data_IF_008838449059
#
_entry.id   IF_008838449059
#
_cell.length_a   1.000
_cell.length_b   1.000
_cell.length_c   1.000
_cell.angle_alpha   90.00
_cell.angle_beta   90.00
_cell.angle_gamma   90.00
#
_symmetry.space_group_name_H-M   'P 1'
#
loop_
_entity.id
_entity.type
_entity.pdbx_description
1 polymer ?
#
# COMPACT_ATOMS: atom_id res chain seq x y z
N UNK A 1 56.16 1.03 34.07
CA UNK A 1 54.94 1.39 34.49
C UNK A 1 54.44 1.03 33.67
N UNK A 2 53.19 -0.16 33.86
CA UNK A 2 52.45 -0.76 32.82
C UNK A 2 50.59 -0.22 32.75
N UNK A 3 50.71 0.92 31.78
CA UNK A 3 49.21 1.16 31.54
C UNK A 3 48.12 -0.03 31.13
N UNK A 4 47.27 0.05 32.09
CA UNK A 4 46.21 -1.31 32.15
C UNK A 4 45.26 -0.65 31.06
N UNK A 5 45.08 -1.24 30.24
CA UNK A 5 44.28 -1.14 29.12
C UNK A 5 42.58 -1.08 29.31
N UNK A 6 41.69 -0.01 29.78
CA UNK A 6 40.49 -0.01 30.20
C UNK A 6 39.39 -0.38 29.16
N UNK A 7 38.92 -1.54 28.98
CA UNK A 7 37.65 -1.93 27.71
C UNK A 7 36.73 -0.83 27.98
N UNK A 8 36.15 -0.49 27.13
CA UNK A 8 35.09 0.19 26.92
C UNK A 8 33.74 -0.52 27.43
N UNK A 9 32.53 -0.36 28.12
CA UNK A 9 31.48 -0.62 28.90
C UNK A 9 30.67 -0.33 27.44
N UNK A 10 30.09 -1.42 27.03
CA UNK A 10 29.19 -1.23 26.10
C UNK A 10 27.27 -1.07 26.47
N UNK A 11 27.21 -0.39 26.41
CA UNK A 11 25.58 -0.07 26.70
C UNK A 11 24.86 -0.84 26.47
N UNK A 12 24.03 -1.95 27.04
CA UNK A 12 22.90 -3.07 26.88
C UNK A 12 21.94 -2.59 25.80
N UNK A 13 21.94 -2.55 25.30
CA UNK A 13 20.39 -2.60 24.21
C UNK A 13 19.21 -2.74 24.71
N UNK A 14 18.04 -1.77 24.74
CA UNK A 14 16.82 -2.67 25.21
C UNK A 14 16.07 -3.41 24.68
N UNK A 15 15.56 -4.55 25.20
CA UNK A 15 15.30 -5.90 24.43
C UNK A 15 13.94 -5.79 23.82
N UNK A 16 13.92 -6.59 23.05
CA UNK A 16 12.79 -6.36 21.81
C UNK A 16 11.52 -5.90 22.98
N UNK A 17 10.36 -4.96 22.43
CA UNK A 17 8.90 -4.60 23.00
C UNK A 17 8.05 -5.78 22.72
N UNK A 18 7.88 -6.75 23.27
CA UNK A 18 6.82 -7.63 22.91
C UNK A 18 5.54 -6.90 22.72
N UNK A 19 5.33 -6.75 21.18
CA UNK A 19 3.85 -6.30 20.64
C UNK A 19 3.17 -7.35 20.69
N UNK A 20 2.02 -6.88 22.10
CA UNK A 20 0.99 -7.74 22.50
C UNK A 20 -0.31 -7.52 21.37
N UNK A 21 -0.11 -8.73 20.23
CA UNK A 21 -1.14 -8.51 19.32
C UNK A 21 -2.49 -8.90 19.96
N UNK A 22 -2.92 -8.28 21.21
CA UNK A 22 -4.24 -8.61 21.85
C UNK A 22 -5.31 -8.12 20.63
N UNK A 23 -6.33 -8.48 20.59
CA UNK A 23 -7.62 -8.48 20.90
C UNK A 23 -8.19 -7.51 19.35
N UNK A 24 -8.38 -8.28 18.43
CA UNK A 24 -9.62 -8.90 17.27
C UNK A 24 -11.30 -8.45 18.22
N UNK A 25 -11.82 -6.89 18.54
CA UNK A 25 -12.92 -7.32 18.91
C UNK A 25 -14.14 -7.55 17.60
N UNK A 26 -13.93 -9.13 17.81
CA UNK A 26 -14.89 -9.72 17.17
C UNK A 26 -16.45 -8.92 17.58
N UNK A 27 -16.62 -7.78 16.49
CA UNK A 27 -17.69 -7.16 16.58
C UNK A 27 -19.21 -8.14 16.13
N UNK A 28 -19.34 -9.38 17.13
CA UNK A 28 -20.23 -10.17 17.29
C UNK A 28 -21.74 -9.20 16.53
N UNK A 29 -22.18 -9.37 15.03
CA UNK A 29 -23.55 -9.47 14.71
C UNK A 29 -24.25 -10.28 15.21
N UNK A 30 -25.18 -9.99 15.91
CA UNK A 30 -26.07 -10.85 16.44
C UNK A 30 -26.60 -12.04 15.31
N UNK A 31 -26.60 -13.16 15.19
CA UNK A 31 -26.96 -14.07 14.63
C UNK A 31 -28.63 -14.22 14.74
N UNK A 32 -28.98 -13.36 13.80
CA UNK A 32 -30.70 -13.23 13.48
C UNK A 32 -31.34 -14.32 13.33
N UNK A 33 -31.80 -15.46 14.13
CA UNK A 33 -32.71 -16.33 13.47
C UNK A 33 -33.53 -16.14 12.46
N UNK A 34 -33.60 -17.31 11.80
CA UNK A 34 -34.65 -17.04 10.94
C UNK A 34 -36.11 -16.97 11.46
N UNK A 35 -36.60 -15.59 11.56
CA UNK A 35 -38.22 -15.44 12.32
C UNK A 35 -39.13 -16.09 11.05
N UNK A 36 -39.99 -17.33 11.82
CA UNK A 36 -40.93 -17.62 11.19
C UNK A 36 -41.90 -17.35 10.49
N UNK A 37 -42.27 -17.33 9.27
CA UNK A 37 -43.11 -16.54 8.50
C UNK A 37 -44.66 -16.87 8.96
N UNK A 38 -44.81 -15.66 9.84
CA UNK A 38 -46.14 -16.01 10.70
C UNK A 38 -46.60 -15.17 9.38
N UNK A 39 -48.10 -15.41 9.54
CA UNK A 39 -49.33 -14.98 8.50
C UNK A 39 -50.00 -13.43 8.84
N UNK A 40 -50.13 -13.01 7.59
CA UNK A 40 -50.55 -11.70 8.07
C UNK A 40 -51.76 -10.90 8.92
N UNK A 41 -51.46 -10.34 9.91
CA UNK A 41 -52.47 -9.13 10.44
C UNK A 41 -52.07 -7.75 10.61
N UNK A 42 -53.14 -7.60 9.40
CA UNK A 42 -52.36 -6.17 9.53
C UNK A 42 -52.62 -4.54 9.90
N UNK A 43 -51.73 -4.48 11.25
CA UNK A 43 -51.71 -3.46 11.88
C UNK A 43 -50.35 -2.47 11.52
N UNK A 44 -50.75 -1.39 11.18
CA UNK A 44 -49.49 -0.18 10.79
C UNK A 44 -48.50 -0.92 12.50
N UNK A 45 -47.64 -0.57 11.58
CA UNK A 45 -46.13 -0.38 12.45
C UNK A 45 -46.26 0.95 13.29
N UNK A 46 -46.73 1.41 14.35
CA UNK A 46 -46.83 2.26 15.69
C UNK A 46 -45.38 2.63 15.72
N UNK A 47 -44.66 3.49 15.07
CA UNK A 47 -43.58 4.03 15.14
C UNK A 47 -43.39 4.51 16.43
N UNK A 48 -42.60 3.74 17.17
CA UNK A 48 -42.80 4.90 18.96
C UNK A 48 -41.89 5.85 18.57
N UNK A 49 -42.21 7.40 18.63
CA UNK A 49 -41.71 8.77 18.28
C UNK A 49 -41.13 9.22 19.69
N UNK A 50 -39.57 9.18 19.56
CA UNK A 50 -38.72 10.03 20.61
C UNK A 50 -36.97 8.84 20.69
N UNK A 51 -37.07 8.22 19.83
CA UNK A 51 -36.04 7.68 19.51
C UNK A 51 -34.55 8.41 18.78
N UNK A 52 -33.86 9.28 19.41
CA UNK A 52 -32.37 9.80 18.48
C UNK A 52 -32.23 8.50 17.26
N UNK A 53 -32.97 9.32 16.12
CA UNK A 53 -32.39 8.98 15.25
C UNK A 53 -30.66 8.88 14.83
N UNK A 54 -29.95 7.80 14.95
CA UNK A 54 -28.75 7.89 14.71
C UNK A 54 -28.39 8.62 13.23
N UNK A 55 -27.47 9.73 13.10
CA UNK A 55 -27.08 10.30 11.86
C UNK A 55 -26.39 9.03 11.03
N UNK A 56 -27.22 8.69 9.59
CA UNK A 56 -26.93 8.55 8.57
C UNK A 56 -26.16 9.09 7.82
N UNK A 57 -24.84 8.28 8.15
CA UNK A 57 -23.59 8.62 7.85
C UNK A 57 -23.09 7.76 6.89
N UNK A 58 -21.82 7.35 5.57
CA UNK A 58 -21.32 7.04 5.70
C UNK A 58 -19.81 6.56 6.17
N UNK A 59 -19.26 5.84 6.26
CA UNK A 59 -17.88 5.58 7.22
C UNK A 59 -16.86 4.84 6.29
N UNK A 60 -16.20 4.89 5.53
CA UNK A 60 -15.15 4.80 4.60
C UNK A 60 -13.77 4.10 5.23
N UNK A 61 -13.61 2.79 5.29
CA UNK A 61 -12.37 2.33 5.57
C UNK A 61 -12.28 1.16 4.29
N UNK A 62 -10.84 0.50 4.88
CA UNK A 62 -10.30 -0.80 3.71
C UNK A 62 -10.63 -2.27 3.99
N UNK A 63 -10.73 -2.75 3.04
CA UNK A 63 -11.07 -4.05 3.81
C UNK A 63 -9.36 -4.24 4.33
N UNK A 64 -9.56 -6.05 4.76
CA UNK A 64 -8.32 -6.34 5.37
C UNK A 64 -6.54 -6.44 5.30
N UNK A 65 -6.36 -6.03 4.13
CA UNK A 65 -5.25 -5.77 3.68
C UNK A 65 -4.79 -5.89 2.27
N UNK A 66 -3.91 -5.43 1.47
CA UNK A 66 -3.78 -5.48 0.01
C UNK A 66 -3.03 -6.65 -0.51
N UNK A 67 -2.85 -6.90 -1.91
CA UNK A 67 -2.23 -7.72 -2.67
C UNK A 67 -1.08 -6.69 -3.68
N UNK A 68 0.39 -7.10 -3.18
CA UNK A 68 1.59 -6.11 -3.98
C UNK A 68 1.80 -7.27 -4.61
N UNK A 69 2.29 -7.18 -6.22
CA UNK A 69 2.73 -8.32 -6.89
C UNK A 69 2.19 -9.39 -6.93
N UNK A 70 1.58 -9.67 -6.85
CA UNK A 70 0.47 -10.84 -6.37
C UNK A 70 0.37 -11.85 -5.24
N UNK A 71 1.34 -10.79 -4.21
CA UNK A 71 1.93 -11.14 -2.70
C UNK A 71 0.44 -10.76 -1.57
N UNK A 72 0.01 -11.23 -1.12
CA UNK A 72 -1.08 -10.59 0.14
C UNK A 72 -0.53 -10.19 1.44
N UNK A 73 -0.88 -8.91 1.71
CA UNK A 73 -0.60 -8.34 3.27
C UNK A 73 -0.98 -7.73 4.09
N UNK A 74 -1.59 -8.11 5.36
CA UNK A 74 -2.36 -7.46 6.15
C UNK A 74 -2.04 -6.21 6.43
N UNK A 75 -2.69 -5.01 6.54
CA UNK A 75 -2.44 -3.72 7.32
C UNK A 75 -1.81 -3.78 8.53
N UNK A 76 -0.34 -2.90 8.68
CA UNK A 76 -0.01 -2.76 9.67
C UNK A 76 1.34 -4.06 9.73
N UNK A 77 1.02 -4.52 8.44
CA UNK A 77 2.27 -5.87 8.41
C UNK A 77 3.49 -5.72 7.14
N UNK A 78 4.11 -6.47 6.99
CA UNK A 78 5.13 -6.08 5.89
C UNK A 78 5.41 -7.71 5.17
N UNK A 79 5.84 -7.25 3.94
CA UNK A 79 5.47 -8.56 2.47
C UNK A 79 6.98 -8.26 1.92
N UNK A 80 7.17 -9.06 1.30
CA UNK A 80 8.70 -9.64 0.24
C UNK A 80 8.18 -9.63 -1.10
N UNK A 81 8.44 -8.96 -1.91
CA UNK A 81 8.33 -8.43 -3.58
C UNK A 81 9.22 -9.04 -4.17
N UNK A 82 9.39 -9.61 -5.28
CA UNK A 82 10.65 -9.51 -6.31
C UNK A 82 10.19 -8.40 -7.42
N UNK A 83 11.78 -7.78 -7.76
CA UNK A 83 11.37 -6.70 -9.29
C UNK A 83 10.78 -7.96 -10.38
N UNK A 84 10.69 -9.39 -10.44
CA UNK A 84 10.04 -9.83 -11.45
C UNK A 84 8.47 -9.79 -10.95
N UNK A 85 8.04 -9.59 -10.25
CA UNK A 85 6.71 -9.50 -9.78
C UNK A 85 5.81 -7.62 -10.21
N UNK A 86 6.98 -7.13 -10.69
CA UNK A 86 6.90 -5.84 -11.08
C UNK A 86 5.97 -5.49 -12.39
N UNK A 87 5.22 -4.56 -12.23
CA UNK A 87 4.43 -4.13 -13.43
C UNK A 87 5.47 -3.93 -14.51
N UNK A 88 6.56 -2.84 -14.03
CA UNK A 88 7.23 -1.83 -15.43
C UNK A 88 8.22 -2.01 -14.24
N UNK A 89 9.79 -2.26 -14.92
CA UNK A 89 11.02 -1.93 -13.97
C UNK A 89 11.72 -0.31 -14.90
N UNK A 90 12.58 0.28 -14.23
CA UNK A 90 13.32 1.34 -14.33
C UNK A 90 12.75 2.66 -15.17
N UNK A 91 11.75 2.98 -14.72
CA UNK A 91 10.62 3.88 -14.98
C UNK A 91 11.18 5.05 -15.55
N UNK A 92 11.23 5.44 -16.75
CA UNK A 92 12.14 6.81 -16.72
C UNK A 92 13.64 7.05 -16.28
N UNK A 93 14.26 5.78 -16.09
CA UNK A 93 15.89 5.73 -15.67
C UNK A 93 15.85 5.86 -14.62
N UNK A 94 14.86 5.79 -13.86
CA UNK A 94 15.36 6.48 -12.38
C UNK A 94 15.98 5.08 -11.72
N UNK A 95 15.08 4.09 -11.90
CA UNK A 95 16.12 2.83 -11.09
C UNK A 95 14.71 2.69 -9.72
N UNK A 96 13.55 3.19 -10.50
CA UNK A 96 12.26 2.65 -9.71
C UNK A 96 11.92 1.32 -10.38
N UNK A 97 10.83 0.62 -9.74
CA UNK A 97 9.90 -0.67 -10.48
C UNK A 97 8.71 0.42 -10.05
N UNK A 98 7.86 -0.17 -10.93
CA UNK A 98 6.00 0.67 -10.77
C UNK A 98 5.50 -1.09 -10.00
N UNK A 99 4.90 -1.28 -8.97
CA UNK A 99 3.98 -2.43 -8.38
C UNK A 99 2.80 -2.11 -9.33
N UNK A 100 1.99 -2.98 -8.86
CA UNK A 100 0.50 -3.09 -9.04
C UNK A 100 -0.22 -3.71 -7.84
N UNK A 101 -0.81 -2.04 -7.37
CA UNK A 101 -1.41 -2.39 -5.79
C UNK A 101 -2.97 -3.02 -5.73
N UNK A 102 -3.49 -4.48 -5.29
CA UNK A 102 -4.94 -4.13 -5.52
C UNK A 102 -5.29 -3.99 -3.96
N UNK A 103 -6.11 -3.20 -3.82
CA UNK A 103 -6.79 -3.17 -2.41
C UNK A 103 -8.39 -2.73 -2.55
N UNK A 104 -9.32 -2.69 -1.53
CA UNK A 104 -10.57 -2.87 -1.34
C UNK A 104 -10.90 -1.21 -0.46
N UNK A 105 -11.74 -0.47 -0.97
CA UNK A 105 -11.83 0.45 -0.50
C UNK A 105 -13.84 -0.22 0.14
N UNK A 106 -14.44 0.13 1.16
CA UNK A 106 -15.94 -0.33 2.16
C UNK A 106 -16.32 0.80 2.81
N UNK A 107 -17.65 0.58 2.60
CA UNK A 107 -18.28 2.00 3.42
C UNK A 107 -18.86 1.06 4.62
N UNK A 108 -18.97 0.92 5.77
CA UNK A 108 -20.09 0.29 6.98
C UNK A 108 -20.15 1.32 7.48
N UNK A 109 -20.71 2.47 7.16
CA UNK A 109 -21.40 3.35 7.59
C UNK A 109 -22.89 2.94 6.97
N UNK A 110 -24.45 3.81 7.78
CA UNK A 110 -25.24 3.57 6.51
C UNK A 110 -25.83 4.52 6.25
N UNK A 111 -25.14 5.35 5.10
CA UNK A 111 -25.17 6.32 4.12
C UNK A 111 -24.45 5.46 2.81
N UNK A 112 -24.99 6.18 1.77
CA UNK A 112 -23.88 5.99 0.23
C UNK A 112 -22.45 6.84 0.38
N UNK A 113 -21.34 6.74 0.31
CA UNK A 113 -20.38 7.82 0.60
C UNK A 113 -20.19 8.73 -0.49
N UNK A 114 -21.44 8.89 -1.43
CA UNK A 114 -20.35 9.89 -2.69
C UNK A 114 -19.23 9.68 -3.46
N UNK A 115 -18.95 10.62 -3.84
CA UNK A 115 -17.51 10.20 -4.62
C UNK A 115 -16.38 10.77 -3.65
N UNK A 116 -15.18 10.25 -3.55
CA UNK A 116 -14.04 10.70 -2.86
C UNK A 116 -13.28 10.26 -3.37
N UNK A 117 -11.79 10.70 -2.84
CA UNK A 117 -10.83 10.36 -3.37
C UNK A 117 -9.82 9.01 -2.68
N UNK A 118 -8.65 8.73 -2.90
CA UNK A 118 -7.27 8.22 -2.27
C UNK A 118 -6.05 8.33 -2.62
N UNK A 119 -5.65 8.23 -1.99
CA UNK A 119 -3.83 8.75 -2.20
C UNK A 119 -2.91 7.69 -1.61
N UNK A 120 -1.78 7.51 -2.20
CA UNK A 120 -1.03 6.83 -1.66
C UNK A 120 0.09 7.73 -1.55
N UNK A 121 0.81 7.52 -0.81
CA UNK A 121 2.64 7.75 -0.02
C UNK A 121 3.39 7.01 0.18
N UNK A 122 4.88 6.82 -0.51
CA UNK A 122 5.52 6.16 -0.07
C UNK A 122 6.86 6.15 0.42
N UNK A 123 7.54 6.06 2.03
CA UNK A 123 8.58 7.13 2.40
C UNK A 123 9.87 6.99 1.47
N UNK A 124 9.90 6.69 0.70
CA UNK A 124 11.31 6.19 0.08
C UNK A 124 10.99 6.95 -1.45
N UNK A 125 10.13 7.04 -1.85
CA UNK A 125 10.16 7.53 -3.63
C UNK A 125 9.12 8.98 -3.62
N UNK A 126 9.33 10.02 -3.63
CA UNK A 126 8.72 11.04 -3.66
C UNK A 126 7.98 11.32 -4.19
N UNK A 127 6.46 11.94 -4.17
CA UNK A 127 5.32 12.02 -4.62
C UNK A 127 4.12 11.21 -4.07
N UNK A 128 2.73 10.82 -4.92
CA UNK A 128 1.86 10.49 -4.31
C UNK A 128 1.05 10.26 -5.92
N UNK A 129 0.73 8.99 -5.34
CA UNK A 129 -0.36 7.93 -6.90
C UNK A 129 -1.81 8.25 -5.90
N UNK A 130 -2.74 9.17 -6.93
CA UNK A 130 -4.13 9.56 -6.18
C UNK A 130 -5.26 8.94 -7.36
N UNK A 131 -6.27 8.26 -6.42
CA UNK A 131 -7.54 7.83 -7.65
C UNK A 131 -8.75 8.49 -7.24
N UNK A 132 -9.53 8.55 -8.05
CA UNK A 132 -11.16 9.47 -7.85
C UNK A 132 -11.92 7.91 -7.83
N UNK A 133 -12.79 7.65 -6.36
CA UNK A 133 -13.67 6.96 -6.32
C UNK A 133 -15.21 7.29 -6.80
N UNK A 134 -16.04 6.63 -6.98
CA UNK A 134 -17.56 6.97 -7.19
C UNK A 134 -18.39 5.91 -5.91
N UNK A 135 -19.63 6.22 -6.13
CA UNK A 135 -20.11 6.46 -4.98
C UNK A 135 -20.31 4.40 -4.29
N UNK A 136 -19.74 4.53 -3.13
CA UNK A 136 -20.49 3.06 -2.71
C UNK A 136 -21.47 3.22 -1.99
N UNK A 137 -22.36 2.23 -1.89
CA UNK A 137 -23.92 2.47 -1.54
C UNK A 137 -23.04 1.94 0.32
N UNK A 138 -24.30 1.79 1.35
CA UNK A 138 -23.89 0.86 2.69
C UNK A 138 -23.80 -0.32 2.66
N UNK A 139 -22.86 -0.19 3.72
CA UNK A 139 -22.32 -1.96 3.36
C UNK A 139 -21.84 -2.66 2.20
N UNK A 140 -21.24 -1.84 0.88
CA UNK A 140 -20.59 -1.85 -0.19
C UNK A 140 -19.23 -1.81 0.14
N UNK A 141 -19.07 -2.46 -1.27
CA UNK A 141 -17.18 -2.11 -1.02
C UNK A 141 -16.98 -2.42 -2.95
N UNK A 142 -15.68 -2.11 -2.90
CA UNK A 142 -15.30 -1.34 -4.19
C UNK A 142 -13.43 -2.33 -4.46
N UNK A 143 -13.10 -3.02 -5.06
CA UNK A 143 -11.88 -3.44 -5.48
C UNK A 143 -11.08 -2.88 -6.57
N UNK A 144 -10.19 -2.15 -6.03
CA UNK A 144 -9.34 -1.43 -7.36
C UNK A 144 -7.88 -1.95 -7.53
N UNK A 145 -7.15 -1.45 -8.38
CA UNK A 145 -5.43 -1.55 -8.78
C UNK A 145 -4.85 -0.63 -9.39
N UNK A 146 -4.34 -0.08 -7.95
CA UNK A 146 -3.38 1.41 -8.30
C UNK A 146 -1.81 0.40 -8.61
N UNK A 147 -0.74 1.30 -9.48
CA UNK A 147 0.67 1.59 -10.04
C UNK A 147 1.28 2.05 -8.52
N UNK A 148 2.51 1.87 -8.34
CA UNK A 148 2.66 2.38 -7.30
C UNK A 148 4.69 2.61 -7.25
N UNK A 149 4.82 3.69 -7.62
CA UNK A 149 6.82 2.95 -8.10
C UNK A 149 7.11 2.57 -6.27
N UNK A 150 8.17 1.98 -6.28
CA UNK A 150 8.80 1.43 -5.00
C UNK A 150 10.62 1.00 -5.72
N UNK A 151 11.24 1.56 -4.57
CA UNK A 151 12.81 1.39 -4.66
C UNK A 151 12.99 -0.07 -4.44
N UNK A 152 14.25 -0.76 -4.43
CA UNK A 152 14.84 -1.82 -4.54
C UNK A 152 15.15 -1.56 -2.58
N UNK A 153 14.84 -2.47 -1.88
CA UNK A 153 14.94 -2.84 -0.05
C UNK A 153 13.51 -2.44 0.15
N UNK A 154 13.56 -1.65 1.66
CA UNK A 154 12.28 -1.68 1.98
C UNK A 154 12.12 -0.07 2.02
N UNK A 155 10.25 -0.20 1.73
CA UNK A 155 9.14 0.73 1.49
C UNK A 155 8.40 0.60 2.47
N UNK A 156 7.82 2.16 2.91
CA UNK A 156 6.47 2.40 3.38
C UNK A 156 5.60 2.79 2.67
N UNK A 157 4.09 2.00 2.77
CA UNK A 157 3.33 2.58 1.98
C UNK A 157 1.99 3.15 2.35
N UNK A 158 1.80 4.36 2.72
CA UNK A 158 0.54 4.80 3.27
C UNK A 158 -0.54 4.83 2.57
N UNK A 159 -1.77 4.46 2.57
CA UNK A 159 -2.87 4.62 1.74
C UNK A 159 -3.96 5.44 2.71
N UNK A 160 -4.16 6.92 2.02
CA UNK A 160 -5.59 7.40 2.63
C UNK A 160 -6.63 7.64 1.69
N UNK A 161 -8.13 6.71 2.74
CA UNK A 161 -9.36 7.40 1.79
C UNK A 161 -9.92 8.39 2.13
N UNK A 162 -10.76 8.64 1.41
CA UNK A 162 -10.92 10.54 1.25
C UNK A 162 -9.86 11.30 1.81
N UNK A 163 -8.25 11.55 0.91
CA UNK A 163 -7.57 11.98 1.97
C UNK A 163 -7.88 13.60 1.69
N UNK A 164 -8.81 14.07 1.14
CA UNK A 164 -9.69 15.20 0.64
C UNK A 164 -10.80 15.84 1.76
N UNK A 165 -11.21 14.70 2.54
CA UNK A 165 -11.88 14.83 3.66
C UNK A 165 -13.46 15.81 2.86
N UNK A 166 -13.60 14.48 1.93
CA UNK A 166 -14.68 15.24 0.93
C UNK A 166 -16.38 15.12 1.76
N UNK A 167 -15.95 13.51 2.08
CA UNK A 167 -17.23 13.16 2.33
C UNK A 167 -17.27 12.89 4.25
N UNK A 168 -18.55 13.47 4.77
CA UNK A 168 -18.59 13.46 6.23
C UNK A 168 -18.97 11.78 6.66
N UNK A 169 -17.65 11.72 7.20
CA UNK A 169 -18.21 9.78 8.17
C UNK A 169 -18.55 10.48 9.44
N UNK A 170 -19.17 9.21 9.87
CA UNK A 170 -19.04 8.69 10.94
C UNK A 170 -17.50 8.55 11.66
N UNK A 171 -16.31 8.23 11.38
CA UNK A 171 -14.96 8.36 11.81
C UNK A 171 -14.13 8.60 10.89
N UNK A 172 -13.42 9.85 10.99
CA UNK A 172 -12.48 10.35 10.12
C UNK A 172 -11.06 9.96 9.99
N UNK A 173 -11.29 8.53 11.07
CA UNK A 173 -9.94 8.58 11.93
C UNK A 173 -9.36 6.50 11.07
N UNK A 174 -10.01 5.62 10.74
CA UNK A 174 -10.23 4.56 9.62
C UNK A 174 -10.42 4.79 8.52
N UNK A 175 -9.78 5.61 8.04
CA UNK A 175 -9.28 6.13 6.76
C UNK A 175 -7.85 5.78 6.45
N UNK A 176 -6.90 5.81 7.23
CA UNK A 176 -5.80 5.74 6.72
C UNK A 176 -5.01 4.04 7.23
N UNK A 177 -4.17 3.85 6.43
CA UNK A 177 -3.64 2.66 6.24
C UNK A 177 -1.70 2.37 5.66
N UNK A 178 -1.02 0.87 6.31
CA UNK A 178 0.09 1.41 6.34
C UNK A 178 0.32 -0.09 5.76
N UNK A 179 1.63 -0.21 4.83
CA UNK A 179 1.61 -2.09 4.61
C UNK A 179 3.63 -1.60 4.11
N UNK A 180 4.63 -2.50 4.78
CA UNK A 180 5.45 -2.30 4.75
C UNK A 180 5.68 -3.34 3.12
N UNK A 181 6.72 -2.80 2.71
CA UNK A 181 7.49 -3.76 1.26
C UNK A 181 8.26 -3.58 1.37
N UNK A 182 9.52 -4.80 1.39
CA UNK A 182 10.44 -5.00 0.78
C UNK A 182 10.90 -5.95 -0.56
N UNK A 183 11.44 -5.08 -1.54
CA UNK A 183 11.18 -5.11 -2.57
C UNK A 183 13.11 -6.20 -3.05
N UNK A 184 12.96 -7.42 -3.63
CA UNK A 184 14.38 -7.99 -3.77
C UNK A 184 14.65 -7.62 -5.04
N UNK A 185 15.92 -7.42 -5.76
CA UNK A 185 16.36 -7.50 -6.75
C UNK A 185 16.71 -5.74 -7.44
N UNK A 186 17.24 -5.48 -8.78
CA UNK A 186 17.22 -4.19 -9.00
C UNK A 186 16.25 -3.82 -9.83
N UNK A 187 15.74 -2.28 -9.74
CA UNK A 187 15.03 -1.78 -11.07
C UNK A 187 15.44 -1.02 -11.78
N UNK A 188 17.06 -1.73 -12.29
CA UNK A 188 17.81 -0.98 -13.11
C UNK A 188 18.41 -1.41 -13.79
N UNK A 189 19.50 -1.21 -15.02
CA UNK A 189 20.24 -2.14 -15.84
C UNK A 189 21.19 -2.51 -14.87
N UNK A 190 21.55 -4.01 -14.39
CA UNK A 190 22.82 -4.12 -13.92
C UNK A 190 24.23 -3.23 -14.21
N UNK A 191 24.64 -2.59 -12.91
CA UNK A 191 25.76 -1.65 -13.53
C UNK A 191 26.92 -2.74 -13.74
N UNK A 192 26.96 -2.80 -15.20
CA UNK A 192 28.25 -3.69 -15.44
C UNK A 192 28.03 -5.24 -15.42
N UNK A 193 26.87 -5.92 -16.42
CA UNK A 193 27.65 -6.77 -17.23
C UNK A 193 28.01 -5.82 -19.01
N UNK A 194 28.99 -5.33 -18.34
CA UNK A 194 29.70 -5.27 -19.65
C UNK A 194 30.27 -6.08 -20.29
N UNK A 195 29.36 -6.87 -21.23
CA UNK A 195 29.83 -7.26 -22.40
C UNK A 195 31.49 -7.00 -22.78
N UNK A 196 32.39 -7.60 -22.77
CA UNK A 196 33.61 -7.18 -22.99
C UNK A 196 33.26 -7.06 -24.70
N UNK A 197 33.71 -5.55 -24.97
CA UNK A 197 33.81 -5.32 -26.28
C UNK A 197 34.80 -6.40 -27.30
N UNK A 198 34.33 -7.31 -27.79
CA UNK A 198 34.96 -7.31 -28.66
C UNK A 198 36.21 -6.19 -29.54
N UNK A 199 37.44 -6.66 -29.49
CA UNK A 199 38.24 -5.33 -29.84
C UNK A 199 37.72 -4.75 -30.99
N UNK A 200 37.82 -3.60 -31.21
CA UNK A 200 37.84 -2.68 -32.39
C UNK A 200 39.15 -1.70 -32.13
N UNK A 201 40.49 -2.49 -32.31
CA UNK A 201 41.79 -2.09 -32.74
C UNK A 201 41.76 -0.87 -33.66
N UNK A 202 42.25 0.57 -33.53
CA UNK A 202 42.25 1.66 -34.01
C UNK A 202 43.12 1.00 -35.37
N UNK A 203 42.19 1.02 -36.11
CA UNK A 203 42.98 0.71 -37.66
C UNK A 203 43.48 2.39 -38.03
N UNK A 204 44.78 2.25 -37.60
CA UNK A 204 45.60 3.52 -38.39
C UNK A 204 45.15 3.99 -39.69
N UNK A 205 45.39 4.85 -40.49
CA UNK A 205 45.16 5.15 -41.55
C UNK A 205 46.64 5.02 -42.10
N UNK A 206 46.51 4.46 -43.53
CA UNK A 206 48.07 4.06 -44.16
C UNK A 206 48.53 5.42 -44.58
N UNK A 207 49.81 5.82 -44.43
CA UNK A 207 50.87 6.79 -44.82
C UNK A 207 50.84 6.60 -46.57
N UNK A 208 50.21 6.74 -47.18
CA UNK A 208 51.11 7.17 -48.80
C UNK A 208 51.99 7.55 -48.97
N UNK A 209 53.58 6.98 -48.84
CA UNK A 209 54.19 7.55 -49.21
C UNK A 209 54.46 8.19 -50.78
N UNK A 210 54.62 8.93 -51.27
CA UNK A 210 54.99 9.82 -52.36
C UNK A 210 55.95 9.35 -53.59
N UNK A 211 55.75 8.34 -54.51
CA UNK A 211 57.03 7.96 -55.34
C UNK A 211 57.64 8.98 -56.30
N UNK A 212 58.92 9.05 -56.52
CA UNK A 212 59.62 9.70 -57.57
C UNK A 212 59.46 11.38 -57.54
N UNK A 213 60.49 11.87 -57.88
CA UNK A 213 61.97 12.01 -58.85
C UNK A 213 63.10 12.59 -58.27
#
# INVERSE_FOLDING_TARGET
MQRKKQRPVVPSLPGPLDVNLGNNAQYAYPVVKPRPLSKAGSAPPVVKAGQPQLPMLPDITSGTGVTIGGKSAPWGSSVTVDVKDAHSVNMNNSGLCEFAIKHTARNIGLASTGGFDSEWKNSNVPGSWGRSWGSIASGGSKEETDLVALKPGQNFLHLTLDNLKKVQEVSENDNQFQVGVNVTGSCGPKPGSGQPGAGASPRLPAVQQPQGR
#
